data_IF_699049466980
#
_entry.id   IF_699049466980
#
_cell.length_a   1.000
_cell.length_b   1.000
_cell.length_c   1.000
_cell.angle_alpha   90.00
_cell.angle_beta   90.00
_cell.angle_gamma   90.00
#
_symmetry.space_group_name_H-M   'P 1'
#
loop_
_entity.id
_entity.type
_entity.pdbx_description
1 polymer ?
#
# COMPACT_ATOMS: atom_id res chain seq x y z
N UNK A 1 -6.99 -2.81 9.56
CA UNK A 1 -6.80 -2.34 8.70
C UNK A 1 -6.94 -1.23 7.62
N UNK A 2 -6.39 -0.10 7.42
CA UNK A 2 -7.68 0.81 6.55
C UNK A 2 -6.79 1.05 4.70
N UNK A 3 -5.56 -0.04 4.72
CA UNK A 3 -4.93 -0.04 3.67
C UNK A 3 -5.47 -1.04 2.72
N UNK A 4 -5.38 -0.93 1.52
CA UNK A 4 -5.67 -2.08 0.53
C UNK A 4 -5.12 -2.49 -0.62
N UNK A 5 -5.08 -3.22 -0.82
CA UNK A 5 -4.41 -3.33 -2.61
C UNK A 5 -4.36 -2.45 -3.35
N UNK A 6 -3.73 -1.99 -4.33
CA UNK A 6 -3.76 -0.77 -4.96
C UNK A 6 -4.18 0.46 -5.13
N UNK A 7 -3.89 0.64 -3.13
CA UNK A 7 -3.56 2.12 -2.82
C UNK A 7 -2.41 2.95 -3.16
N UNK A 8 -2.82 3.58 -3.19
CA UNK A 8 -1.81 4.35 -3.67
C UNK A 8 -1.57 5.24 -2.19
N UNK A 9 0.10 4.95 -1.57
CA UNK A 9 0.34 5.43 -0.63
C UNK A 9 1.96 5.93 -0.30
N UNK A 10 2.60 6.77 0.19
CA UNK A 10 3.36 7.56 0.51
C UNK A 10 4.44 7.07 1.93
N UNK A 11 5.34 6.73 1.79
CA UNK A 11 6.34 6.34 3.53
C UNK A 11 6.44 7.50 3.74
N UNK A 12 6.51 7.41 5.21
CA UNK A 12 5.95 8.42 6.25
C UNK A 12 7.37 8.65 6.86
N UNK A 13 8.27 7.38 7.43
CA UNK A 13 9.02 7.17 8.02
C UNK A 13 10.22 6.39 7.27
N UNK A 14 11.35 5.90 8.06
CA UNK A 14 12.53 4.95 7.27
C UNK A 14 13.07 5.43 6.24
N UNK A 15 13.60 4.78 5.56
CA UNK A 15 14.44 4.86 4.38
C UNK A 15 13.92 5.08 3.41
N UNK A 16 12.70 5.05 3.20
CA UNK A 16 11.71 5.49 2.24
C UNK A 16 11.10 6.68 2.30
N UNK A 17 11.54 6.93 3.08
CA UNK A 17 10.15 8.55 3.66
C UNK A 17 10.06 9.70 2.13
N UNK A 18 9.21 10.14 2.15
CA UNK A 18 8.72 10.77 0.83
C UNK A 18 8.52 10.37 -0.35
N UNK A 19 8.79 8.80 -0.55
CA UNK A 19 8.36 8.37 -1.31
C UNK A 19 6.80 7.47 -1.75
N UNK A 20 6.16 7.97 -3.25
CA UNK A 20 4.60 7.34 -2.94
C UNK A 20 4.77 5.94 -3.80
N UNK A 21 3.87 4.82 -3.56
CA UNK A 21 3.73 4.02 -4.53
C UNK A 21 2.15 3.24 -4.44
N UNK A 22 1.95 2.12 -5.18
CA UNK A 22 0.83 1.52 -5.30
C UNK A 22 1.19 0.40 -4.42
N UNK A 23 0.00 -0.16 -3.33
CA UNK A 23 0.46 -1.62 -2.71
C UNK A 23 0.18 -2.38 -3.09
N UNK A 24 0.94 -3.31 -3.21
CA UNK A 24 0.79 -4.79 -4.14
C UNK A 24 0.55 -5.53 -3.43
N UNK A 25 0.63 -5.93 -2.19
CA UNK A 25 0.37 -6.81 -1.17
C UNK A 25 0.30 -6.48 -0.18
N UNK A 26 -0.67 -6.77 0.67
CA UNK A 26 -1.53 -6.89 1.81
C UNK A 26 -0.59 -7.68 2.99
N UNK A 27 -0.08 -8.03 4.45
CA UNK A 27 -0.10 -9.06 4.93
C UNK A 27 -0.65 -8.90 6.22
N UNK A 28 -2.16 -8.73 6.60
CA UNK A 28 -3.05 -8.31 7.33
C UNK A 28 -2.17 -8.68 9.07
N UNK A 29 -1.80 -10.08 8.68
CA UNK A 29 -0.78 -10.37 10.01
C UNK A 29 -0.15 -10.15 10.73
N UNK A 30 0.68 -9.79 9.76
CA UNK A 30 2.05 -8.98 9.90
C UNK A 30 2.41 -8.00 10.26
N UNK A 31 1.13 -7.09 9.56
CA UNK A 31 0.77 -5.52 9.51
C UNK A 31 1.64 -4.92 8.81
N UNK A 32 1.65 -5.46 7.47
CA UNK A 32 3.16 -4.80 6.81
C UNK A 32 2.41 -5.40 5.21
N UNK A 33 2.99 -4.53 4.03
CA UNK A 33 2.86 -4.94 2.88
C UNK A 33 3.96 -4.55 2.32
N UNK A 34 3.85 -4.78 1.08
CA UNK A 34 4.83 -4.67 0.30
C UNK A 34 3.89 -2.96 -1.54
N UNK A 35 4.89 -2.35 -1.30
CA UNK A 35 4.73 -1.36 -2.16
C UNK A 35 5.61 -1.13 -3.27
N UNK A 36 4.95 -1.41 -4.84
CA UNK A 36 5.90 -0.85 -5.75
C UNK A 36 7.12 -0.01 -5.34
N UNK A 37 8.13 0.15 -5.96
CA UNK A 37 9.36 1.39 -6.04
C UNK A 37 9.51 1.32 -4.55
N UNK A 38 9.65 0.76 -3.46
CA UNK A 38 9.58 0.77 -2.69
C UNK A 38 10.49 -0.47 -1.69
N UNK A 39 11.71 -0.04 -1.10
CA UNK A 39 12.35 -0.96 0.14
C UNK A 39 12.75 -2.46 -0.94
N UNK A 40 13.77 -2.22 -2.07
CA UNK A 40 14.03 -2.85 -2.50
C UNK A 40 15.31 -3.84 -1.95
N UNK A 41 15.28 -4.90 -1.99
CA UNK A 41 16.50 -5.58 -1.55
C UNK A 41 16.95 -6.79 -3.25
N UNK A 42 18.00 -7.02 -2.97
CA UNK A 42 18.73 -7.62 -4.02
C UNK A 42 18.91 -9.11 -3.22
N UNK A 43 18.56 -10.11 -4.75
CA UNK A 43 18.83 -11.80 -3.82
C UNK A 43 19.47 -12.27 -5.00
N UNK A 44 20.62 -12.88 -4.33
CA UNK A 44 21.59 -13.54 -5.36
C UNK A 44 20.45 -15.00 -5.74
N UNK A 45 20.99 -15.37 -6.96
CA UNK A 45 20.25 -16.56 -7.35
C UNK A 45 21.16 -17.49 -7.91
N UNK A 46 20.65 -18.86 -7.16
CA UNK A 46 21.51 -19.66 -7.89
C UNK A 46 21.77 -20.48 -9.22
N UNK A 47 21.82 -20.80 -10.02
CA UNK A 47 21.87 -21.81 -11.14
C UNK A 47 20.52 -22.62 -11.20
N UNK A 48 20.28 -22.48 -12.07
CA UNK A 48 18.17 -23.16 -12.26
C UNK A 48 18.30 -23.44 -13.29
N UNK A 49 16.92 -24.14 -13.65
CA UNK A 49 16.55 -23.88 -15.12
C UNK A 49 15.79 -22.58 -15.37
N UNK A 50 15.25 -21.98 -14.57
CA UNK A 50 14.95 -20.64 -14.22
C UNK A 50 16.24 -19.37 -15.05
N UNK A 51 16.81 -19.86 -14.49
CA UNK A 51 17.90 -18.87 -14.30
C UNK A 51 19.44 -19.49 -14.34
N UNK A 52 19.58 -19.87 -15.59
CA UNK A 52 20.86 -20.80 -15.83
C UNK A 52 22.13 -20.08 -15.76
N UNK A 53 22.04 -18.90 -15.60
CA UNK A 53 23.36 -18.26 -15.42
C UNK A 53 23.24 -17.78 -13.42
N UNK A 54 22.49 -18.06 -13.22
CA UNK A 54 22.27 -17.19 -11.27
C UNK A 54 22.07 -15.72 -11.80
N UNK A 55 22.33 -14.93 -10.80
CA UNK A 55 23.05 -13.51 -10.74
C UNK A 55 21.96 -12.70 -9.83
N UNK A 56 21.74 -11.59 -9.91
CA UNK A 56 20.74 -10.59 -8.49
C UNK A 56 19.77 -10.25 -9.14
N UNK A 57 18.90 -10.06 -8.28
CA UNK A 57 17.33 -9.69 -8.66
C UNK A 57 16.78 -9.46 -7.52
N UNK A 58 16.65 -8.08 -7.86
CA UNK A 58 15.67 -6.85 -7.31
C UNK A 58 14.04 -6.90 -7.03
N UNK A 59 14.23 -7.12 -5.87
CA UNK A 59 12.56 -7.11 -5.26
C UNK A 59 12.00 -6.08 -4.39
N UNK A 60 10.89 -6.17 -4.43
CA UNK A 60 10.42 -5.32 -3.85
C UNK A 60 10.59 -6.14 -1.96
N UNK A 61 10.80 -5.59 -0.80
CA UNK A 61 10.42 -6.34 0.55
C UNK A 61 9.38 -5.36 1.25
N UNK A 62 8.56 -6.16 1.66
CA UNK A 62 7.22 -5.64 2.87
C UNK A 62 7.70 -4.33 3.83
N UNK A 63 7.23 -3.54 3.87
CA UNK A 63 7.26 -2.42 5.11
C UNK A 63 6.35 -2.44 6.30
N UNK A 64 6.58 -2.34 7.15
CA UNK A 64 5.58 -2.21 8.27
C UNK A 64 4.40 -0.63 7.87
N UNK A 65 3.57 -1.06 7.92
CA UNK A 65 2.35 -0.25 7.73
C UNK A 65 2.12 0.67 8.67
N UNK A 66 2.86 0.98 9.35
CA UNK A 66 2.89 2.38 10.17
C UNK A 66 3.79 2.96 9.82
N UNK A 67 4.96 2.81 8.63
CA UNK A 67 5.16 4.02 7.89
C UNK A 67 4.69 4.23 6.40
N UNK A 68 3.47 3.70 6.38
CA UNK A 68 2.62 4.37 5.35
C UNK A 68 1.87 5.07 5.46
N UNK A 69 1.45 6.05 4.78
CA UNK A 69 0.25 6.81 4.79
C UNK A 69 -0.50 6.75 3.33
N UNK A 70 -2.14 6.87 3.36
CA UNK A 70 -2.49 6.67 1.90
C UNK A 70 -2.60 8.16 1.93
N UNK A 71 -2.36 8.38 0.61
CA UNK A 71 -2.61 9.03 -0.40
C UNK A 71 -4.15 9.47 -1.01
N UNK A 72 -4.48 10.43 -1.22
CA UNK A 72 -6.34 10.56 -1.10
C UNK A 72 -5.88 10.46 -2.60
N UNK A 73 -6.47 10.11 -3.24
CA UNK A 73 -6.77 10.63 -4.76
C UNK A 73 -7.59 11.99 -5.40
N UNK A 74 -8.22 12.33 -4.09
CA UNK A 74 -8.83 13.26 -4.62
C UNK A 74 -8.57 15.20 -3.96
N UNK A 75 -7.90 14.86 -2.97
CA UNK A 75 -6.54 15.98 -2.55
C UNK A 75 -5.67 15.85 -2.95
N UNK A 76 -5.17 14.71 -3.37
CA UNK A 76 -3.84 14.59 -3.64
C UNK A 76 -2.08 14.28 -2.75
N UNK A 77 -2.84 14.31 -1.02
CA UNK A 77 -2.41 14.54 -0.08
C UNK A 77 -2.13 13.32 0.99
N UNK A 78 -1.34 13.29 1.92
CA UNK A 78 -1.97 12.01 2.45
C UNK A 78 -2.72 12.42 3.64
N UNK A 79 -3.17 11.57 4.16
CA UNK A 79 -4.28 11.89 5.17
C UNK A 79 -4.42 10.07 5.59
N UNK A 80 -5.18 10.55 6.84
CA UNK A 80 -5.31 9.18 7.45
C UNK A 80 -7.72 9.11 7.44
N UNK A 81 -7.28 7.52 7.01
CA UNK A 81 -8.52 7.25 6.81
C UNK A 81 -9.38 7.27 8.06
N UNK A 82 -10.76 7.24 7.67
CA UNK A 82 -11.88 7.25 8.30
C UNK A 82 -12.81 6.63 8.12
N UNK A 83 -14.13 6.29 9.02
CA UNK A 83 -14.95 5.37 8.48
C UNK A 83 -16.30 5.58 7.98
N UNK A 84 -17.24 5.69 7.32
CA UNK A 84 -18.15 6.47 7.45
C UNK A 84 -19.40 5.57 7.12
N UNK A 85 -20.29 5.22 7.93
CA UNK A 85 -20.80 4.29 7.73
C UNK A 85 -22.38 5.03 6.76
N UNK A 86 -22.85 4.66 5.68
CA UNK A 86 -23.94 4.33 4.83
C UNK A 86 -24.79 3.40 4.53
N UNK A 87 -26.28 3.96 4.21
CA UNK A 87 -27.04 2.74 4.33
C UNK A 87 -27.63 2.74 2.76
N UNK A 88 -27.34 1.75 2.03
CA UNK A 88 -27.68 2.04 0.37
C UNK A 88 -28.25 0.49 0.33
N UNK A 89 -29.28 0.92 -0.42
CA UNK A 89 -30.44 -0.02 -1.01
C UNK A 89 -30.36 -1.35 0.26
N UNK A 90 -30.69 -0.65 1.50
CA UNK A 90 -31.16 -1.40 2.78
C UNK A 90 -30.18 -2.17 3.35
N UNK A 91 -29.22 -1.77 3.14
CA UNK A 91 -27.65 -2.55 3.30
C UNK A 91 -26.87 -1.61 4.34
N UNK A 92 -26.26 -1.50 5.13
CA UNK A 92 -25.18 -0.38 5.81
C UNK A 92 -23.74 -0.80 5.32
N UNK A 93 -23.27 0.20 4.57
CA UNK A 93 -21.80 -0.42 3.98
C UNK A 93 -21.08 0.82 4.98
N UNK A 94 -19.84 -0.13 4.56
CA UNK A 94 -18.47 1.07 5.35
C UNK A 94 -17.96 1.42 4.54
N UNK A 95 -17.67 2.95 4.42
CA UNK A 95 -17.11 3.41 3.32
C UNK A 95 -15.67 4.53 4.45
N UNK A 96 -14.24 4.00 3.12
CA UNK A 96 -13.85 4.60 3.50
C UNK A 96 -13.45 6.13 3.29
N UNK A 97 -12.97 6.99 4.16
CA UNK A 97 -12.92 8.62 3.85
C UNK A 97 -12.03 8.93 4.24
N UNK A 98 -11.33 10.14 3.36
CA UNK A 98 -10.37 11.15 3.12
C UNK A 98 -10.32 11.48 4.82
N UNK A 99 -9.80 12.18 6.28
CA UNK A 99 -10.21 13.00 7.05
C UNK A 99 -9.64 14.18 7.00
N UNK A 100 -8.94 14.99 5.66
CA UNK A 100 -8.56 16.09 5.56
C UNK A 100 -9.91 16.49 4.18
N UNK A 101 -10.17 16.06 3.55
CA UNK A 101 -11.30 16.66 2.41
C UNK A 101 -12.63 15.97 2.63
N UNK A 102 -12.25 14.79 3.14
CA UNK A 102 -14.19 14.31 3.37
C UNK A 102 -14.62 13.29 2.07
N UNK A 103 -13.30 13.28 1.29
CA UNK A 103 -14.07 12.42 0.08
C UNK A 103 -14.07 11.13 0.44
N UNK A 104 -14.88 10.35 -0.41
CA UNK A 104 -14.62 8.85 -0.20
C UNK A 104 -13.70 7.72 -1.33
N UNK A 105 -12.78 7.21 -0.28
CA UNK A 105 -11.89 6.50 -0.53
C UNK A 105 -12.19 5.37 -1.62
N UNK A 106 -12.77 5.24 -2.44
CA UNK A 106 -13.56 4.06 -2.57
C UNK A 106 -12.66 3.32 -3.52
N UNK A 107 -12.41 2.66 -3.51
CA UNK A 107 -11.82 2.09 -4.31
C UNK A 107 -12.06 1.53 -5.58
N UNK A 108 -11.67 1.24 -6.22
CA UNK A 108 -12.11 0.75 -7.01
C UNK A 108 -11.62 -0.70 -6.99
N UNK A 109 -12.39 -1.24 -7.58
CA UNK A 109 -12.00 -2.68 -7.41
C UNK A 109 -11.45 -3.42 -8.58
#
# INVERSE_FOLDING_TARGET
MHLRKNDLVEAIAGDELGKRGRVLYIFPEDNRAIVEGMNFIYRHLRRSREYPEGGRVQKEASINISNLELVCPSCNKTAKVGIKLVDREDRKMRLRICKKCGAEIEGRR
#
